data_IF_614512032442
#
_entry.id   IF_614512032442
#
_cell.length_a   1.000
_cell.length_b   1.000
_cell.length_c   1.000
_cell.angle_alpha   90.00
_cell.angle_beta   90.00
_cell.angle_gamma   90.00
#
_symmetry.space_group_name_H-M   'P 1'
#
loop_
_entity.id
_entity.type
_entity.pdbx_description
1 polymer ?
#
# COMPACT_ATOMS: atom_id res chain seq x y z
N UNK A 1 -25.30 12.77 -4.41
CA UNK A 1 -23.72 13.02 -4.71
C UNK A 1 -24.01 13.71 -2.89
N UNK A 2 -24.12 12.83 -2.39
CA UNK A 2 -23.90 13.62 -0.93
C UNK A 2 -22.55 14.53 -1.00
N UNK A 3 -22.72 15.49 -0.12
CA UNK A 3 -21.56 16.02 0.27
C UNK A 3 -21.43 16.52 1.87
N UNK A 4 -20.09 15.78 1.80
CA UNK A 4 -19.31 16.16 3.59
C UNK A 4 -19.23 17.22 3.89
N UNK A 5 -20.20 17.71 4.58
CA UNK A 5 -20.29 19.05 5.37
C UNK A 5 -18.46 19.50 6.59
N UNK A 6 -18.46 20.64 6.26
CA UNK A 6 -17.09 21.12 6.92
C UNK A 6 -17.31 20.61 8.60
N UNK A 7 -18.34 20.68 8.74
CA UNK A 7 -18.59 20.60 10.21
C UNK A 7 -18.50 18.60 10.73
N UNK A 8 -18.39 18.04 10.03
CA UNK A 8 -17.97 16.31 10.27
C UNK A 8 -16.52 16.17 10.01
N UNK A 9 -15.92 17.01 9.36
CA UNK A 9 -14.50 17.19 9.06
C UNK A 9 -13.57 17.61 10.38
N UNK A 10 -14.23 18.68 11.19
CA UNK A 10 -14.08 19.32 12.58
C UNK A 10 -14.14 18.38 13.75
N UNK A 11 -15.65 17.51 13.57
CA UNK A 11 -15.52 16.66 14.39
C UNK A 11 -14.44 15.43 14.88
N UNK A 12 -14.21 15.05 13.20
CA UNK A 12 -12.99 14.36 13.36
C UNK A 12 -11.67 14.54 13.86
N UNK A 13 -11.83 15.71 13.91
CA UNK A 13 -10.33 16.52 13.96
C UNK A 13 -10.25 16.79 15.79
N UNK A 14 -11.51 16.64 16.49
CA UNK A 14 -11.73 16.69 17.42
C UNK A 14 -11.09 15.26 18.31
N UNK A 15 -10.91 14.16 17.89
CA UNK A 15 -11.09 12.89 18.82
C UNK A 15 -9.58 12.54 18.71
N UNK A 16 -8.69 13.43 18.76
CA UNK A 16 -7.28 13.55 18.97
C UNK A 16 -6.45 14.29 19.96
N UNK A 17 -7.44 14.00 21.05
CA UNK A 17 -6.69 14.43 22.54
C UNK A 17 -7.32 13.62 23.96
N UNK A 18 -5.86 12.72 23.89
CA UNK A 18 -6.02 12.31 25.24
C UNK A 18 -6.09 10.35 25.14
N UNK A 19 -5.13 9.63 24.95
CA UNK A 19 -5.06 8.53 26.26
C UNK A 19 -3.18 8.46 26.52
N UNK A 20 -2.91 8.88 27.79
CA UNK A 20 -1.57 8.96 28.37
C UNK A 20 -1.08 7.36 28.46
N UNK A 21 -0.06 7.06 28.13
CA UNK A 21 0.57 5.64 28.66
C UNK A 21 0.02 5.04 29.29
N UNK A 22 0.26 3.45 29.07
CA UNK A 22 -0.05 2.43 29.95
C UNK A 22 0.93 0.94 29.25
N UNK A 23 2.14 1.62 30.41
CA UNK A 23 2.89 0.43 30.24
C UNK A 23 2.27 -0.70 29.70
N UNK A 24 3.62 -2.16 29.09
CA UNK A 24 2.82 -3.57 29.08
C UNK A 24 4.55 -4.10 30.03
N UNK A 25 3.97 -5.54 30.51
CA UNK A 25 5.13 -6.16 31.20
C UNK A 25 5.34 -7.02 29.62
N UNK A 26 6.47 -7.27 29.71
CA UNK A 26 6.83 -8.22 28.76
C UNK A 26 6.22 -10.18 28.27
N UNK A 27 5.77 -10.19 27.08
CA UNK A 27 4.83 -12.02 27.04
C UNK A 27 6.04 -12.11 25.75
N UNK A 28 6.98 -12.86 25.62
CA UNK A 28 8.13 -13.53 24.85
C UNK A 28 6.71 -14.40 23.68
N UNK A 29 6.58 -13.10 22.99
CA UNK A 29 6.01 -14.30 21.35
C UNK A 29 7.30 -14.68 20.65
N UNK A 30 6.72 -15.34 19.78
CA UNK A 30 8.35 -16.42 18.92
C UNK A 30 8.67 -15.27 18.30
N UNK A 31 9.34 -14.94 17.76
CA UNK A 31 10.14 -14.00 16.79
C UNK A 31 10.13 -14.44 15.28
N UNK A 32 9.01 -13.53 15.15
CA UNK A 32 8.64 -13.39 13.68
C UNK A 32 9.95 -12.63 13.60
N UNK A 33 10.79 -12.57 12.39
CA UNK A 33 12.27 -11.95 11.96
C UNK A 33 10.95 -10.64 11.98
N UNK A 34 11.93 -9.73 12.56
CA UNK A 34 11.51 -8.21 12.24
C UNK A 34 12.30 -8.08 11.39
N UNK A 35 11.74 -7.88 9.71
CA UNK A 35 12.15 -7.50 8.97
C UNK A 35 12.69 -5.64 9.06
N UNK A 36 14.20 -5.75 9.37
CA UNK A 36 14.43 -4.26 9.76
C UNK A 36 14.41 -3.97 8.42
N UNK A 37 14.24 -2.41 8.18
CA UNK A 37 13.68 -1.74 7.14
C UNK A 37 14.90 -2.01 6.10
N UNK A 38 15.46 -2.52 4.94
CA UNK A 38 16.26 -2.47 4.06
C UNK A 38 16.98 -0.76 3.77
N UNK A 39 18.65 -0.41 3.48
CA UNK A 39 18.84 0.12 3.03
C UNK A 39 18.50 0.59 1.87
N UNK A 40 17.78 2.19 2.01
CA UNK A 40 17.42 2.81 0.53
C UNK A 40 16.26 2.85 0.88
N UNK A 41 15.12 2.85 1.80
CA UNK A 41 13.80 2.88 1.99
C UNK A 41 13.98 4.47 2.82
N UNK A 42 13.44 5.45 2.49
CA UNK A 42 13.36 6.71 3.12
C UNK A 42 11.97 7.03 3.61
N UNK A 43 10.55 6.83 3.14
CA UNK A 43 9.35 7.68 3.12
C UNK A 43 8.42 6.50 4.07
N UNK A 44 9.07 4.89 3.93
CA UNK A 44 8.36 4.19 4.77
C UNK A 44 9.46 3.88 6.20
N UNK A 45 8.38 3.77 7.44
CA UNK A 45 8.66 3.33 8.70
C UNK A 45 8.73 1.78 8.89
N UNK A 46 9.23 1.29 9.91
CA UNK A 46 9.16 -0.08 10.29
C UNK A 46 7.91 -0.93 9.79
N UNK A 47 6.32 -0.33 10.71
CA UNK A 47 5.63 -0.24 10.38
C UNK A 47 4.97 -0.50 9.00
N UNK A 48 5.14 0.93 7.89
CA UNK A 48 4.10 0.60 7.04
C UNK A 48 5.69 -0.52 6.08
N UNK A 49 6.54 -0.45 5.97
CA UNK A 49 7.07 -1.51 5.89
C UNK A 49 7.05 -2.86 5.78
N UNK A 50 6.42 -3.48 6.68
CA UNK A 50 5.75 -4.76 7.59
C UNK A 50 4.03 -4.76 6.47
N UNK A 51 3.61 -3.55 6.48
CA UNK A 51 1.96 -3.88 5.74
C UNK A 51 2.37 -4.37 4.63
N UNK A 52 3.60 -3.20 3.88
CA UNK A 52 3.16 -3.33 1.91
C UNK A 52 3.65 -5.09 1.80
N UNK A 53 5.03 -5.27 2.71
CA UNK A 53 5.91 -6.60 2.58
C UNK A 53 4.36 -7.39 2.34
N UNK A 54 3.56 -7.28 3.46
CA UNK A 54 3.02 -8.67 3.67
C UNK A 54 1.87 -8.19 2.61
N UNK A 55 1.57 -7.34 2.09
CA UNK A 55 0.37 -7.00 1.37
C UNK A 55 0.86 -7.72 -0.56
N UNK A 56 1.90 -7.33 -0.51
CA UNK A 56 2.86 -7.28 -1.55
C UNK A 56 3.03 -9.14 -1.60
N UNK A 57 2.97 -9.85 -0.76
CA UNK A 57 2.96 -11.57 -0.82
C UNK A 57 1.38 -11.85 -1.35
N UNK A 58 0.44 -11.19 -0.30
CA UNK A 58 -0.69 -12.43 -0.78
C UNK A 58 -1.60 -11.27 -2.00
N UNK A 59 -1.31 -10.78 -2.29
CA UNK A 59 -1.98 -9.27 -3.17
C UNK A 59 -1.57 -9.87 -5.14
N UNK A 60 0.26 -10.05 -4.88
CA UNK A 60 0.70 -10.23 -6.40
C UNK A 60 0.52 -11.91 -6.55
N UNK A 61 0.05 -12.59 -7.43
CA UNK A 61 0.25 -14.12 -7.14
C UNK A 61 1.24 -14.38 -8.39
N UNK A 62 1.95 -14.55 -8.03
CA UNK A 62 3.69 -14.38 -9.10
C UNK A 62 3.93 -15.90 -9.12
N UNK A 63 3.73 -16.31 -8.08
CA UNK A 63 4.30 -17.95 -7.70
C UNK A 63 3.45 -18.76 -8.80
N UNK A 64 4.86 -19.58 -9.41
CA UNK A 64 4.17 -20.64 -10.72
C UNK A 64 3.53 -20.03 -11.79
N UNK A 65 3.93 -18.59 -11.81
CA UNK A 65 3.54 -17.74 -13.31
C UNK A 65 4.54 -17.52 -13.60
N UNK A 66 4.46 -17.26 -15.09
CA UNK A 66 5.75 -16.74 -15.59
C UNK A 66 6.06 -15.22 -15.46
N UNK A 67 5.54 -14.87 -14.41
CA UNK A 67 5.74 -13.32 -14.31
C UNK A 67 7.04 -13.15 -13.59
N UNK A 68 7.74 -12.16 -13.73
CA UNK A 68 8.82 -11.80 -12.73
C UNK A 68 8.95 -12.04 -11.28
N UNK A 69 9.60 -12.66 -10.45
CA UNK A 69 9.60 -13.15 -9.33
C UNK A 69 9.51 -11.80 -8.21
N UNK A 70 9.13 -12.02 -6.74
CA UNK A 70 9.13 -10.57 -6.08
C UNK A 70 10.64 -10.39 -5.22
N UNK A 71 11.52 -11.80 -5.21
CA UNK A 71 12.82 -11.35 -4.62
C UNK A 71 13.35 -10.58 -6.14
N UNK A 72 13.24 -10.71 -7.07
CA UNK A 72 13.77 -10.28 -8.18
C UNK A 72 13.92 -8.42 -8.84
N UNK A 73 12.71 -8.31 -8.57
CA UNK A 73 12.19 -6.89 -8.66
C UNK A 73 12.35 -5.92 -7.33
N UNK A 74 12.57 -4.80 -7.34
CA UNK A 74 12.98 -4.04 -6.15
C UNK A 74 11.23 -3.17 -5.74
N UNK A 75 10.02 -3.87 -5.86
CA UNK A 75 8.77 -3.80 -5.44
C UNK A 75 9.19 -2.22 -4.25
N UNK A 76 9.23 -2.93 -2.77
CA UNK A 76 9.59 -2.02 -1.74
C UNK A 76 9.96 -0.38 -2.12
N UNK A 77 11.29 -0.60 -2.92
CA UNK A 77 12.39 0.55 -3.34
C UNK A 77 11.46 1.69 -4.10
N UNK A 78 10.56 0.90 -5.15
CA UNK A 78 10.14 1.63 -6.17
C UNK A 78 8.86 2.40 -5.39
N UNK A 79 7.83 1.50 -4.76
CA UNK A 79 6.69 2.07 -4.23
C UNK A 79 7.25 2.96 -3.07
N UNK A 80 8.29 3.23 -2.27
CA UNK A 80 8.68 4.49 -1.31
C UNK A 80 9.62 5.42 -2.08
N UNK A 81 10.38 5.49 -3.24
CA UNK A 81 10.93 5.87 -3.81
C UNK A 81 10.06 7.08 -5.37
N UNK A 82 9.30 6.01 -5.71
CA UNK A 82 8.39 6.51 -7.22
C UNK A 82 6.62 7.15 -6.72
N UNK A 83 6.66 6.44 -5.58
CA UNK A 83 5.06 6.58 -4.96
C UNK A 83 5.24 7.37 -3.91
N UNK A 84 5.51 7.37 -3.40
CA UNK A 84 5.52 7.80 -1.47
C UNK A 84 6.17 9.34 -1.69
N UNK A 85 7.42 9.28 -2.15
CA UNK A 85 8.32 10.39 -2.30
C UNK A 85 7.68 11.15 -2.60
N UNK A 86 6.54 11.42 -3.71
CA UNK A 86 6.04 12.31 -4.62
C UNK A 86 4.76 13.05 -3.78
N UNK A 87 4.42 12.32 -3.13
CA UNK A 87 2.81 12.84 -1.66
C UNK A 87 3.39 14.04 -1.13
N UNK A 88 2.42 14.82 -1.27
CA UNK A 88 2.52 16.04 -0.14
C UNK A 88 2.21 15.49 0.97
N UNK A 89 3.80 16.33 2.23
CA UNK A 89 3.53 15.78 3.29
C UNK A 89 2.18 14.90 4.28
N UNK A 90 0.96 16.18 4.12
CA UNK A 90 -0.10 16.07 5.08
C UNK A 90 -0.94 14.42 4.13
N UNK A 91 0.07 13.96 2.95
CA UNK A 91 -1.08 13.21 2.41
C UNK A 91 -0.61 11.91 2.93
N UNK A 92 1.42 11.45 2.81
CA UNK A 92 1.69 11.02 3.19
C UNK A 92 1.84 10.54 4.44
N UNK A 93 1.44 11.65 5.81
CA UNK A 93 1.04 11.03 7.14
C UNK A 93 -0.70 10.59 6.87
N UNK A 94 -1.48 11.36 6.25
CA UNK A 94 -2.72 10.56 6.82
C UNK A 94 -3.03 8.78 5.47
N UNK A 95 -1.79 8.76 4.87
CA UNK A 95 -1.75 7.37 3.99
C UNK A 95 -1.23 6.42 5.45
N UNK A 96 0.02 6.99 6.03
CA UNK A 96 0.44 6.03 7.57
C UNK A 96 -0.40 5.73 8.14
N UNK A 97 -1.61 6.50 8.80
CA UNK A 97 -1.98 6.42 9.63
C UNK A 97 -3.29 5.71 9.08
N UNK A 98 -3.95 5.66 7.90
CA UNK A 98 -4.56 4.84 6.82
C UNK A 98 -4.09 3.57 7.25
N UNK A 99 -2.72 3.32 6.79
CA UNK A 99 -2.01 1.82 7.09
C UNK A 99 -1.91 1.69 8.56
N UNK A 100 -1.66 2.21 9.72
CA UNK A 100 -2.07 1.96 10.53
C UNK A 100 -3.26 1.22 10.71
N UNK A 101 -4.33 1.64 10.73
CA UNK A 101 -5.86 1.63 10.76
C UNK A 101 -5.81 0.37 10.13
N UNK A 102 -5.52 -0.19 8.79
CA UNK A 102 -5.26 -1.33 8.10
C UNK A 102 -4.95 -2.85 8.83
N UNK A 103 -3.37 -2.02 9.30
CA UNK A 103 -2.98 -3.27 10.48
C UNK A 103 -3.92 -3.95 11.30
N UNK A 104 -4.54 -2.72 12.11
CA UNK A 104 -4.70 -2.91 13.53
C UNK A 104 -6.34 -3.74 13.32
N UNK A 105 -6.81 -3.36 12.05
CA UNK A 105 -7.72 -4.05 11.48
C UNK A 105 -8.50 -5.96 11.78
N UNK A 106 -6.96 -5.82 11.61
CA UNK A 106 -7.01 -7.71 11.18
C UNK A 106 -7.13 -8.15 13.09
N UNK A 107 -6.79 -7.52 13.81
CA UNK A 107 -6.81 -7.89 15.12
C UNK A 107 -7.91 -8.24 15.64
N UNK A 108 -9.47 -7.37 15.24
CA UNK A 108 -10.63 -7.32 15.31
C UNK A 108 -11.15 -8.53 14.65
N UNK A 109 -10.42 -9.42 13.64
CA UNK A 109 -11.17 -10.20 13.18
C UNK A 109 -10.03 -11.75 13.28
N UNK A 110 -8.99 -11.78 13.39
CA UNK A 110 -8.17 -12.46 13.43
C UNK A 110 -6.70 -12.63 14.77
N UNK A 111 -7.06 -11.87 15.95
CA UNK A 111 -6.63 -11.66 16.86
C UNK A 111 -4.95 -10.99 16.47
N UNK A 112 -4.79 -10.96 15.34
CA UNK A 112 -3.12 -10.70 15.54
C UNK A 112 -3.35 -9.32 14.01
N UNK A 113 -2.24 -8.63 14.16
CA UNK A 113 -2.38 -7.44 12.94
C UNK A 113 -2.23 -7.99 11.69
N UNK A 114 -1.89 -7.20 10.39
CA UNK A 114 -2.26 -8.03 8.92
C UNK A 114 -1.02 -8.54 8.62
N UNK A 115 0.04 -7.74 9.47
CA UNK A 115 1.18 -8.12 8.86
C UNK A 115 1.80 -9.49 9.46
N UNK A 116 1.15 -9.87 10.28
CA UNK A 116 1.31 -11.59 10.53
C UNK A 116 0.35 -12.29 10.26
N UNK A 117 -0.51 -11.94 9.52
CA UNK A 117 -1.74 -13.05 8.97
C UNK A 117 -0.74 -14.00 8.33
N UNK A 118 -1.40 -15.46 8.27
CA UNK A 118 -0.63 -16.32 7.24
C UNK A 118 -1.40 -16.21 5.85
N UNK A 119 -1.16 -16.56 4.88
CA UNK A 119 -1.40 -16.13 3.45
C UNK A 119 -3.22 -16.38 3.29
N UNK A 120 -3.83 -17.42 4.16
CA UNK A 120 -5.25 -17.29 3.34
C UNK A 120 -5.45 -16.80 4.69
N UNK A 121 -5.46 -15.76 5.63
CA UNK A 121 -5.76 -15.06 6.67
C UNK A 121 -5.69 -14.04 5.67
N UNK A 122 -4.54 -13.28 5.72
CA UNK A 122 -4.55 -12.30 5.00
C UNK A 122 -5.38 -12.10 3.70
N UNK A 123 -4.95 -12.72 2.88
CA UNK A 123 -6.46 -12.75 1.76
C UNK A 123 -7.64 -12.76 1.85
N UNK A 124 -8.07 -13.39 3.30
CA UNK A 124 -9.69 -13.68 3.55
C UNK A 124 -9.96 -11.89 4.03
N UNK A 125 -8.78 -11.25 4.70
CA UNK A 125 -8.63 -10.06 5.38
C UNK A 125 -8.78 -9.33 4.08
N UNK A 126 -8.06 -9.11 3.12
CA UNK A 126 -8.22 -7.95 2.24
C UNK A 126 -9.85 -8.09 1.56
N UNK A 127 -10.33 -9.08 1.30
CA UNK A 127 -11.42 -9.87 0.50
C UNK A 127 -12.47 -9.20 1.31
N UNK A 128 -12.60 -9.46 2.54
CA UNK A 128 -13.54 -8.91 3.48
C UNK A 128 -13.47 -7.28 3.80
N UNK A 129 -12.03 -6.91 3.41
CA UNK A 129 -12.13 -4.89 3.79
C UNK A 129 -12.55 -4.43 2.28
N UNK A 130 -12.60 -5.33 0.86
CA UNK A 130 -12.82 -4.45 -0.51
C UNK A 130 -14.45 -4.39 -0.38
N UNK A 131 -14.98 -5.43 0.05
CA UNK A 131 -16.67 -6.06 0.40
C UNK A 131 -17.20 -4.89 1.26
N UNK A 132 -16.37 -4.87 2.13
CA UNK A 132 -17.06 -4.02 3.16
C UNK A 132 -17.93 -3.17 3.16
N UNK A 133 -19.36 -2.73 3.56
CA UNK A 133 -19.99 -1.63 3.63
C UNK A 133 -19.18 -0.47 4.03
N UNK A 134 -18.28 -0.25 4.79
CA UNK A 134 -17.62 0.85 5.09
C UNK A 134 -16.93 1.20 4.14
N UNK A 135 -17.00 3.09 3.39
CA UNK A 135 -16.35 3.30 2.18
C UNK A 135 -14.72 3.20 2.49
N UNK A 136 -14.41 3.62 3.40
CA UNK A 136 -13.03 3.35 4.88
C UNK A 136 -11.94 2.84 4.48
N UNK A 137 -12.86 1.32 5.07
CA UNK A 137 -12.06 0.23 4.61
C UNK A 137 -11.67 -0.40 3.02
N UNK A 138 -13.00 -0.09 2.60
CA UNK A 138 -13.06 -0.99 0.76
C UNK A 138 -11.91 0.51 0.22
N UNK A 139 -11.87 1.73 0.80
CA UNK A 139 -10.64 2.53 0.17
C UNK A 139 -8.99 2.41 0.71
N UNK A 140 -8.81 1.77 1.85
CA UNK A 140 -8.19 1.64 2.34
C UNK A 140 -7.35 0.66 1.48
N UNK A 141 -8.19 -1.09 1.66
CA UNK A 141 -7.86 -2.27 0.65
C UNK A 141 -7.38 -1.96 -0.46
N UNK A 142 -8.52 -0.79 -1.67
CA UNK A 142 -8.05 -0.97 -2.90
C UNK A 142 -6.76 -0.38 -2.77
N UNK A 143 -7.00 0.96 -2.55
CA UNK A 143 -5.89 1.86 -2.68
C UNK A 143 -3.99 1.50 -2.48
N UNK A 144 -4.35 0.62 -1.09
CA UNK A 144 -2.93 0.07 -0.88
C UNK A 144 -2.85 -1.09 -1.72
N UNK A 145 -3.42 -2.18 -2.21
CA UNK A 145 -3.07 -3.03 -3.31
C UNK A 145 -2.78 -2.21 -4.47
N UNK A 146 -3.44 -1.32 -5.07
CA UNK A 146 -2.85 -0.52 -6.16
C UNK A 146 -1.57 0.18 -6.26
N UNK A 147 -1.43 0.62 -4.93
CA UNK A 147 0.13 1.21 -4.63
C UNK A 147 1.09 -0.28 -4.97
N UNK A 148 0.90 -1.31 -4.38
CA UNK A 148 2.04 -2.21 -4.48
C UNK A 148 1.81 -2.97 -5.90
N UNK A 149 0.56 -3.13 -6.32
CA UNK A 149 0.64 -3.67 -7.85
C UNK A 149 1.33 -2.38 -8.93
N UNK A 150 1.13 -0.80 -8.45
CA UNK A 150 1.57 -0.24 -9.30
C UNK A 150 3.27 0.13 -9.29
N UNK A 151 3.93 -0.30 -7.85
CA UNK A 151 5.11 -0.56 -7.59
C UNK A 151 5.65 -1.57 -8.57
N UNK A 152 5.23 -2.67 -8.55
CA UNK A 152 5.43 -3.86 -9.34
C UNK A 152 5.35 -3.80 -11.00
N UNK A 153 4.36 -3.26 -11.25
CA UNK A 153 4.22 -3.17 -12.94
C UNK A 153 5.07 -1.61 -13.43
N UNK A 154 5.51 -1.07 -11.94
CA UNK A 154 6.57 -0.01 -12.42
C UNK A 154 8.27 -0.43 -13.40
N UNK A 155 8.43 -1.88 -12.60
CA UNK A 155 9.56 -1.93 -13.17
C UNK A 155 9.68 -3.27 -14.51
N UNK A 156 10.73 -2.37 -15.11
CA UNK A 156 10.25 -3.15 -17.21
C UNK A 156 10.61 -4.76 -16.77
N UNK A 157 11.42 -5.49 -16.37
CA UNK A 157 11.40 -6.73 -16.25
C UNK A 157 9.82 -7.85 -16.09
N UNK A 158 9.49 -6.64 -15.63
CA UNK A 158 7.43 -7.04 -15.15
C UNK A 158 6.87 -7.59 -16.50
N UNK A 159 7.33 -6.47 -17.61
CA UNK A 159 6.34 -6.46 -18.90
C UNK A 159 6.86 -7.77 -20.11
N UNK A 160 7.88 -8.25 -19.78
CA UNK A 160 8.04 -9.53 -21.27
C UNK A 160 7.31 -10.62 -20.78
N UNK A 161 6.99 -11.07 -19.60
CA UNK A 161 5.99 -12.08 -19.78
C UNK A 161 4.26 -11.65 -20.01
N UNK A 162 3.97 -10.27 -19.98
CA UNK A 162 3.13 -9.97 -20.78
C UNK A 162 2.90 -9.54 -22.73
N UNK A 163 4.02 -9.59 -22.86
CA UNK A 163 4.71 -9.36 -24.30
C UNK A 163 4.80 -7.67 -24.71
N UNK A 164 4.73 -7.41 -23.42
CA UNK A 164 4.63 -5.73 -23.61
C UNK A 164 5.81 -4.93 -23.66
N UNK A 165 6.46 -4.47 -24.78
CA UNK A 165 7.64 -4.19 -25.21
C UNK A 165 8.04 -2.84 -24.37
N UNK A 166 7.32 -2.12 -23.31
CA UNK A 166 7.27 -1.12 -22.67
C UNK A 166 6.85 0.31 -23.84
N UNK A 167 6.69 1.36 -22.80
CA UNK A 167 6.63 2.72 -23.89
C UNK A 167 7.20 2.52 -24.87
N UNK A 168 6.53 3.22 -26.40
CA UNK A 168 6.97 2.47 -27.68
C UNK A 168 8.07 3.82 -27.79
N UNK A 169 7.67 5.13 -27.61
CA UNK A 169 7.62 6.44 -27.73
C UNK A 169 9.25 6.93 -28.05
N UNK A 170 9.81 6.03 -26.92
CA UNK A 170 11.38 6.47 -27.31
C UNK A 170 11.82 5.08 -28.57
N UNK A 171 11.56 4.00 -28.43
CA UNK A 171 11.75 3.39 -29.01
C UNK A 171 11.80 3.27 -30.63
N UNK A 172 10.48 3.95 -30.86
CA UNK A 172 9.68 4.25 -32.07
C UNK A 172 9.77 5.75 -32.90
N UNK A 173 11.07 6.32 -31.57
CA UNK A 173 11.14 7.88 -32.14
C UNK A 173 9.85 8.87 -32.19
N UNK A 174 8.50 8.56 -31.45
CA UNK A 174 7.38 9.51 -31.72
C UNK A 174 7.59 10.50 -31.09
N UNK A 175 7.64 11.84 -31.83
CA UNK A 175 7.82 13.00 -31.34
C UNK A 175 6.76 13.59 -30.30
N UNK A 176 7.32 13.72 -28.81
CA UNK A 176 6.20 14.37 -27.85
C UNK A 176 5.90 15.51 -28.45
N UNK A 177 4.25 15.39 -28.52
CA UNK A 177 3.11 16.49 -28.80
C UNK A 177 2.82 17.39 -27.75
N UNK A 178 3.67 16.98 -26.48
CA UNK A 178 2.77 17.96 -25.66
C UNK A 178 1.37 17.34 -25.09
N UNK A 179 1.06 18.08 -24.38
CA UNK A 179 -0.30 17.91 -23.23
C UNK A 179 -1.40 18.55 -24.85
N UNK A 180 -2.35 17.27 -25.39
CA UNK A 180 -3.27 17.92 -26.15
C UNK A 180 -4.31 19.12 -25.35
N UNK A 181 -4.54 19.62 -25.93
CA UNK A 181 -5.26 20.94 -25.40
C UNK A 181 -6.58 20.15 -25.61
N UNK A 182 -7.51 20.64 -23.82
CA UNK A 182 -8.47 19.86 -23.83
C UNK A 182 -9.82 20.82 -25.22
N UNK A 183 -10.60 19.71 -25.62
CA UNK A 183 -11.44 19.94 -26.77
C UNK A 183 -11.87 21.33 -26.19
N UNK A 184 -12.62 22.24 -27.10
CA UNK A 184 -12.46 23.69 -27.08
C UNK A 184 -14.59 22.84 -26.86
N UNK A 185 -15.22 23.17 -26.51
CA UNK A 185 -16.33 23.27 -26.04
C UNK A 185 -17.28 24.06 -27.01
#
# INVERSE_FOLDING_TARGET
MQQFSRRDFLKFAAASAGVASVGMLGIALPATANAAVPAGIRFMGEAEYKVFQRLMQVSLPVGGTPLASLDKIPVMQTLDAALLAGMAPHVLNGLKQGIGMFEQGAVKLYGKPFSQLDDRDATAFCDAWDNSSDPLQRGLATGLKKLVALSYWANPPTWAALGYDGPVSKNWGLKSLGNAPMPAN
#
